data_IF_906421386086
#
_entry.id   IF_906421386086
#
_cell.length_a   1.000
_cell.length_b   1.000
_cell.length_c   1.000
_cell.angle_alpha   90.00
_cell.angle_beta   90.00
_cell.angle_gamma   90.00
#
_symmetry.space_group_name_H-M   'P 1'
#
loop_
_entity.id
_entity.type
_entity.pdbx_description
1 polymer ?
#
# COMPACT_ATOMS: atom_id res chain seq x y z
N UNK A 1 14.03 -56.01 5.72
CA UNK A 1 14.13 -54.52 4.89
C UNK A 1 13.63 -54.45 3.78
N UNK A 2 12.59 -54.66 3.11
CA UNK A 2 11.16 -54.47 3.41
C UNK A 2 11.26 -52.85 3.54
N UNK A 3 10.34 -52.22 2.74
CA UNK A 3 9.25 -51.22 2.75
C UNK A 3 9.25 -49.77 1.89
N UNK A 4 9.95 -49.71 1.07
CA UNK A 4 9.60 -48.55 0.09
C UNK A 4 9.69 -48.51 -1.20
N UNK A 5 8.69 -49.17 -1.83
CA UNK A 5 8.42 -49.10 -2.86
C UNK A 5 7.00 -49.07 -2.69
N UNK A 6 6.26 -48.28 -3.16
CA UNK A 6 4.46 -48.15 -3.83
C UNK A 6 3.31 -46.88 -4.14
N UNK A 7 4.24 -45.72 -3.41
CA UNK A 7 2.45 -44.97 -3.18
C UNK A 7 2.79 -43.38 -3.54
N UNK A 8 4.34 -43.22 -4.40
CA UNK A 8 4.35 -42.08 -4.89
C UNK A 8 4.36 -41.82 -6.44
N UNK A 9 3.57 -42.53 -7.20
CA UNK A 9 4.16 -42.39 -8.50
C UNK A 9 2.57 -42.77 -9.66
N UNK A 10 1.44 -41.93 -9.03
CA UNK A 10 0.25 -42.27 -9.11
C UNK A 10 -0.65 -41.03 -9.06
N UNK A 11 -0.02 -40.16 -9.00
CA UNK A 11 -1.02 -39.03 -8.84
C UNK A 11 -0.53 -37.65 -10.32
N UNK A 12 0.23 -38.21 -11.08
CA UNK A 12 0.42 -37.07 -12.08
C UNK A 12 -0.50 -36.75 -13.45
N UNK A 13 -1.10 -37.69 -13.38
CA UNK A 13 -2.19 -37.35 -14.62
C UNK A 13 -3.53 -36.45 -14.06
N UNK A 14 -4.07 -35.62 -14.83
CA UNK A 14 -5.35 -35.25 -14.70
C UNK A 14 -5.02 -33.36 -13.84
N UNK A 15 -4.02 -32.75 -13.83
CA UNK A 15 -4.89 -31.56 -14.20
C UNK A 15 -4.90 -30.82 -15.58
N UNK A 16 -5.71 -30.13 -15.94
CA UNK A 16 -6.40 -29.38 -17.51
C UNK A 16 -5.48 -28.35 -17.73
N UNK A 17 -5.93 -27.65 -18.82
CA UNK A 17 -5.20 -26.46 -18.76
C UNK A 17 -5.62 -25.67 -17.50
N UNK A 18 -4.78 -25.13 -16.58
CA UNK A 18 -4.52 -23.84 -15.60
C UNK A 18 -5.39 -22.97 -15.88
N UNK A 19 -6.69 -22.32 -16.00
CA UNK A 19 -7.71 -21.38 -16.46
C UNK A 19 -6.27 -20.58 -15.55
N UNK A 20 -5.59 -19.91 -16.29
CA UNK A 20 -4.80 -18.10 -15.86
C UNK A 20 -5.59 -17.40 -15.48
N UNK A 21 -6.40 -17.29 -14.37
CA UNK A 21 -6.90 -16.59 -13.35
C UNK A 21 -5.85 -15.46 -13.06
N UNK A 22 -5.66 -14.43 -14.34
CA UNK A 22 -4.86 -13.85 -13.74
C UNK A 22 -5.80 -12.68 -12.62
N UNK A 23 -5.19 -13.08 -11.60
CA UNK A 23 -5.42 -12.32 -10.52
C UNK A 23 -4.91 -10.64 -11.04
N UNK A 24 -5.54 -9.88 -10.92
CA UNK A 24 -5.86 -8.49 -11.18
C UNK A 24 -4.74 -7.38 -10.47
N UNK A 25 -3.20 -7.67 -10.96
CA UNK A 25 -2.44 -7.08 -10.17
C UNK A 25 -2.88 -5.77 -9.39
N UNK A 26 -2.79 -5.73 -8.13
CA UNK A 26 -3.71 -4.83 -7.25
C UNK A 26 -2.94 -3.44 -7.63
N UNK A 27 -3.95 -2.64 -8.42
CA UNK A 27 -3.44 -1.43 -8.78
C UNK A 27 -3.31 -0.31 -7.80
N UNK A 28 -1.85 -0.37 -8.18
CA UNK A 28 -0.67 0.58 -7.13
C UNK A 28 -1.34 2.39 -7.05
N UNK A 29 -1.87 2.42 -8.24
CA UNK A 29 -2.07 3.74 -8.98
C UNK A 29 -2.45 4.91 -8.33
N UNK A 30 -3.25 4.67 -6.99
CA UNK A 30 -3.68 5.99 -6.18
C UNK A 30 -3.23 5.67 -4.74
N UNK A 31 -1.99 5.60 -4.61
CA UNK A 31 -1.67 5.57 -2.96
C UNK A 31 -1.06 6.63 -2.95
N UNK A 32 -2.21 8.03 -2.64
CA UNK A 32 -1.66 9.44 -2.10
C UNK A 32 -1.42 8.82 -0.79
N UNK A 33 0.06 9.57 -0.72
CA UNK A 33 0.81 9.09 0.41
C UNK A 33 0.40 10.31 1.13
N UNK A 34 -0.10 10.10 2.25
CA UNK A 34 -0.29 10.86 3.57
C UNK A 34 1.03 11.62 3.41
N UNK A 35 1.52 12.85 3.41
CA UNK A 35 3.19 12.78 3.87
C UNK A 35 3.46 13.06 5.25
N UNK A 36 4.33 12.31 5.90
CA UNK A 36 4.99 12.01 6.59
C UNK A 36 4.97 13.29 8.05
N UNK A 37 4.83 12.88 8.98
CA UNK A 37 5.43 13.88 10.02
C UNK A 37 6.44 14.38 9.98
N UNK A 38 7.45 13.89 9.70
CA UNK A 38 9.11 14.80 9.32
C UNK A 38 9.10 15.33 8.20
N UNK A 39 7.63 15.62 7.36
CA UNK A 39 7.91 16.48 6.09
C UNK A 39 7.69 18.11 6.71
N UNK A 40 8.36 19.13 6.28
CA UNK A 40 8.30 20.73 5.89
C UNK A 40 7.41 21.09 5.86
N UNK A 41 6.70 21.58 6.55
CA UNK A 41 5.68 22.76 6.06
C UNK A 41 6.07 23.92 4.43
N UNK A 42 5.14 23.93 3.61
CA UNK A 42 5.43 24.87 2.70
C UNK A 42 5.01 26.48 3.62
N UNK A 43 4.15 26.09 4.02
CA UNK A 43 3.45 28.10 4.80
C UNK A 43 3.22 27.33 6.41
N UNK A 44 3.19 28.64 6.65
CA UNK A 44 2.93 28.31 8.43
C UNK A 44 1.75 29.97 8.25
N UNK A 45 1.02 29.80 8.68
CA UNK A 45 -0.34 30.61 9.22
C UNK A 45 -1.65 30.38 10.04
N UNK A 46 -1.52 31.37 10.66
CA UNK A 46 -2.83 31.19 11.82
C UNK A 46 -2.90 30.30 12.82
N UNK A 47 -1.29 30.25 12.93
CA UNK A 47 -0.70 28.69 13.98
C UNK A 47 -0.57 27.18 13.76
N UNK A 48 -0.95 27.20 12.04
CA UNK A 48 -1.14 26.23 11.49
C UNK A 48 0.39 25.80 10.72
N UNK A 49 0.55 24.89 10.08
CA UNK A 49 1.63 24.47 8.96
C UNK A 49 1.06 23.83 8.56
N UNK A 50 0.72 24.23 6.59
CA UNK A 50 0.50 24.12 5.82
C UNK A 50 1.13 22.80 4.60
N UNK A 51 0.85 21.95 3.98
CA UNK A 51 1.69 21.50 3.09
C UNK A 51 0.88 20.62 2.00
N UNK A 52 1.27 20.94 0.54
CA UNK A 52 0.12 20.18 -0.60
C UNK A 52 1.06 19.14 -1.44
N UNK A 53 0.19 17.72 -1.11
CA UNK A 53 0.99 16.75 -1.51
C UNK A 53 0.04 15.97 -2.34
N UNK A 54 0.62 15.79 -3.74
CA UNK A 54 -0.36 14.81 -5.11
C UNK A 54 -1.92 15.85 -5.41
N UNK A 55 -1.83 17.06 -5.09
CA UNK A 55 -2.76 18.05 -5.25
C UNK A 55 -3.61 17.70 -3.83
N UNK A 56 -3.58 17.10 -2.65
CA UNK A 56 -4.40 17.22 -1.85
C UNK A 56 -3.35 18.21 -0.71
N UNK A 57 -3.69 19.24 -0.25
CA UNK A 57 -3.51 20.06 0.86
C UNK A 57 -3.85 19.94 2.35
N UNK A 58 -2.71 19.50 3.14
CA UNK A 58 -2.94 18.52 4.17
C UNK A 58 -2.28 20.27 5.50
N UNK A 59 -2.49 19.70 6.54
CA UNK A 59 -2.25 20.89 7.77
C UNK A 59 -1.99 20.59 9.47
N UNK A 60 -1.32 20.93 9.98
CA UNK A 60 -1.24 20.33 11.33
C UNK A 60 -0.78 21.90 12.41
N UNK A 61 -1.25 21.48 13.63
CA UNK A 61 -0.66 22.47 14.03
C UNK A 61 1.12 23.16 14.13
N UNK A 62 1.39 24.23 14.11
CA UNK A 62 2.62 24.53 14.00
C UNK A 62 4.02 24.27 14.94
N UNK A 63 4.65 24.08 14.71
CA UNK A 63 6.02 23.11 15.75
C UNK A 63 5.46 22.39 16.05
N UNK A 64 4.56 21.35 16.09
CA UNK A 64 4.22 20.16 16.30
C UNK A 64 4.44 19.31 15.61
N UNK A 65 4.97 17.70 15.99
CA UNK A 65 5.58 16.95 15.08
C UNK A 65 3.91 15.32 14.97
N UNK A 66 2.77 16.39 14.79
CA UNK A 66 1.47 15.68 14.68
C UNK A 66 1.60 15.41 12.96
N UNK A 67 1.22 14.34 13.17
CA UNK A 67 0.16 14.03 11.61
C UNK A 67 -0.42 15.03 10.61
N UNK A 68 -0.22 14.77 9.49
CA UNK A 68 -0.96 16.21 8.58
C UNK A 68 -2.15 15.63 8.52
N UNK A 69 -3.13 16.75 8.85
CA UNK A 69 -4.47 16.25 8.43
C UNK A 69 -4.88 16.92 7.19
N UNK A 70 -5.73 16.16 6.15
CA UNK A 70 -6.08 16.37 5.04
C UNK A 70 -7.31 18.00 5.33
N UNK A 71 -6.95 18.29 4.44
CA UNK A 71 -7.84 19.75 3.85
C UNK A 71 -8.66 19.79 3.33
N UNK A 72 -10.10 19.23 3.63
CA UNK A 72 -10.92 19.53 2.63
C UNK A 72 -12.09 20.84 2.57
N UNK A 73 -12.62 21.21 1.35
CA UNK A 73 -12.83 22.25 0.31
C UNK A 73 -14.27 21.92 0.97
#
# INVERSE_FOLDING_TARGET
MERIRAELDNELTSSGPLDEFATPEPDFSLQTSKPFASEPAEKVENGYEWLTKDGVTYYRLANSQSEWTPYQT
#
